data_IF_548970279117
#
_entry.id   IF_548970279117
#
_cell.length_a   1.000
_cell.length_b   1.000
_cell.length_c   1.000
_cell.angle_alpha   90.00
_cell.angle_beta   90.00
_cell.angle_gamma   90.00
#
_symmetry.space_group_name_H-M   'P 1'
#
loop_
_entity.id
_entity.type
_entity.pdbx_description
1 polymer ?
#
# COMPACT_ATOMS: atom_id res chain seq x y z
N UNK A 1 -8.90 8.88 5.35
CA UNK A 1 -10.34 9.37 4.14
C UNK A 1 -10.17 7.83 4.31
N UNK A 2 -12.21 8.04 4.63
CA UNK A 2 -12.94 6.76 4.92
C UNK A 2 -13.82 6.94 3.51
N UNK A 3 -14.42 5.79 2.84
CA UNK A 3 -15.27 5.35 1.93
C UNK A 3 -14.94 6.51 0.52
N UNK A 4 -13.25 5.76 0.52
CA UNK A 4 -12.65 6.39 -1.19
C UNK A 4 -13.30 6.60 -2.06
N UNK A 5 -14.47 5.89 -2.82
CA UNK A 5 -14.67 5.73 -3.82
C UNK A 5 -15.63 6.54 -3.92
N UNK A 6 -16.50 7.20 -2.81
CA UNK A 6 -17.27 8.12 -2.65
C UNK A 6 -17.31 9.93 -2.67
N UNK A 7 -15.86 9.89 -2.71
CA UNK A 7 -15.20 11.50 -3.19
C UNK A 7 -15.35 11.40 -4.71
N UNK A 8 -15.76 12.51 -5.03
CA UNK A 8 -15.38 13.51 -6.59
C UNK A 8 -13.90 12.99 -7.28
N UNK A 9 -14.14 12.40 -8.17
CA UNK A 9 -12.81 11.75 -9.03
C UNK A 9 -11.84 13.15 -8.96
N UNK A 10 -12.40 14.26 -9.37
CA UNK A 10 -11.25 15.33 -9.42
C UNK A 10 -10.41 15.69 -8.28
N UNK A 11 -11.37 15.60 -6.84
CA UNK A 11 -10.31 15.61 -5.36
C UNK A 11 -9.50 14.63 -5.55
N UNK A 12 -9.90 13.05 -5.32
CA UNK A 12 -8.96 12.09 -6.04
C UNK A 12 -7.81 12.50 -6.67
N UNK A 13 -7.93 12.81 -7.73
CA UNK A 13 -6.59 12.81 -8.81
C UNK A 13 -5.73 13.86 -8.43
N UNK A 14 -6.30 15.35 -7.63
CA UNK A 14 -5.52 16.36 -7.06
C UNK A 14 -4.18 15.61 -5.69
N UNK A 15 -4.72 14.05 -4.72
CA UNK A 15 -4.12 13.96 -4.54
C UNK A 15 -2.69 12.87 -4.91
N UNK A 16 -2.42 13.05 -6.09
CA UNK A 16 -1.61 12.27 -6.87
C UNK A 16 0.10 13.43 -6.73
N UNK A 17 -0.43 14.78 -6.74
CA UNK A 17 0.72 15.33 -6.73
C UNK A 17 1.26 15.42 -5.19
N UNK A 18 0.37 15.68 -3.96
CA UNK A 18 1.23 15.87 -3.03
C UNK A 18 1.72 14.66 -2.25
N UNK A 19 0.70 13.26 -2.94
CA UNK A 19 1.49 11.73 -2.79
C UNK A 19 2.86 11.09 -3.01
N UNK A 20 3.32 12.56 -4.46
CA UNK A 20 4.65 11.74 -4.34
C UNK A 20 5.95 12.93 -3.87
N UNK A 21 5.08 14.56 -4.25
CA UNK A 21 5.95 15.53 -3.92
C UNK A 21 6.20 16.07 -2.64
N UNK A 22 5.33 15.62 -2.14
CA UNK A 22 5.03 16.26 -0.58
C UNK A 22 4.84 17.43 -0.21
N UNK A 23 4.37 18.48 -1.37
CA UNK A 23 3.58 19.80 -1.30
C UNK A 23 2.67 20.33 -2.57
N UNK A 24 2.31 20.93 -2.61
CA UNK A 24 0.95 21.46 -3.22
C UNK A 24 1.88 22.99 -4.24
N UNK A 25 2.03 23.38 -5.22
CA UNK A 25 1.82 24.74 -6.40
C UNK A 25 0.71 24.70 -6.19
N UNK A 26 0.40 26.39 -5.74
CA UNK A 26 -0.86 26.77 -6.28
C UNK A 26 -0.84 28.02 -7.26
N UNK A 27 -1.08 27.83 -8.13
CA UNK A 27 -0.87 28.79 -9.18
C UNK A 27 -1.97 29.87 -10.01
N UNK A 28 -2.09 31.07 -9.45
CA UNK A 28 -3.49 32.18 -9.42
C UNK A 28 -2.62 33.22 -10.37
N UNK A 29 -3.30 33.59 -11.43
CA UNK A 29 -3.06 34.67 -12.04
C UNK A 29 -1.61 35.44 -12.20
N UNK A 30 -1.19 35.96 -11.30
CA UNK A 30 0.06 37.00 -11.10
C UNK A 30 0.98 36.27 -9.64
N UNK A 31 0.55 35.27 -8.69
CA UNK A 31 1.03 34.87 -8.00
C UNK A 31 1.35 33.10 -7.79
N UNK A 32 2.30 32.68 -7.34
CA UNK A 32 2.95 31.38 -7.35
C UNK A 32 3.06 31.11 -5.94
N UNK A 33 2.34 30.00 -5.28
CA UNK A 33 2.61 29.47 -3.54
C UNK A 33 3.11 28.31 -3.37
N UNK A 34 3.44 27.72 -2.76
CA UNK A 34 4.22 26.25 -2.38
C UNK A 34 3.74 26.23 -0.92
N UNK A 35 2.78 24.92 -0.99
CA UNK A 35 2.30 24.85 0.59
C UNK A 35 3.13 23.00 0.86
N UNK A 36 3.68 23.49 1.97
CA UNK A 36 3.89 21.55 2.12
C UNK A 36 2.86 20.97 2.84
N UNK A 37 3.12 19.58 2.12
CA UNK A 37 1.93 18.13 2.11
C UNK A 37 1.98 17.00 2.49
N UNK A 38 3.26 17.02 3.34
CA UNK A 38 3.83 15.59 3.79
C UNK A 38 3.63 15.11 4.86
N UNK A 39 1.91 14.19 3.99
CA UNK A 39 1.68 13.16 5.12
C UNK A 39 1.42 12.20 4.70
N UNK A 40 1.34 10.87 5.72
CA UNK A 40 0.78 9.51 5.01
C UNK A 40 -0.29 9.19 4.83
N UNK A 41 -1.16 8.70 3.88
CA UNK A 41 -2.84 8.64 3.47
C UNK A 41 -2.74 7.56 4.32
N UNK A 42 -3.78 7.50 4.63
CA UNK A 42 -4.83 5.90 5.09
C UNK A 42 -6.03 6.18 4.24
N UNK A 43 -6.29 4.87 3.31
CA UNK A 43 -7.79 5.21 3.23
C UNK A 43 -9.04 3.84 3.18
N UNK A 44 -10.01 3.78 3.32
CA UNK A 44 -10.67 2.52 3.55
C UNK A 44 -11.70 2.50 2.25
N UNK A 45 -11.82 1.74 2.05
CA UNK A 45 -13.17 1.24 0.39
C UNK A 45 -13.98 0.29 1.08
N UNK A 46 -15.27 0.02 0.77
CA UNK A 46 -15.64 -1.29 0.97
C UNK A 46 -15.32 -1.82 -0.48
N UNK A 47 -15.65 -3.92 -0.68
CA UNK A 47 -15.00 -4.20 -1.85
C UNK A 47 -15.96 -3.71 -2.83
N UNK A 48 -17.19 -3.27 -2.56
CA UNK A 48 -18.19 -3.04 -3.58
C UNK A 48 -19.25 -2.36 -3.31
N UNK A 49 -20.39 -1.43 -3.88
CA UNK A 49 -21.72 -0.73 -3.55
C UNK A 49 -22.15 -1.37 -2.11
N UNK A 50 -22.36 -2.43 -1.80
CA UNK A 50 -23.23 -2.95 -0.99
C UNK A 50 -22.63 -3.51 -0.27
N UNK A 51 -21.01 -3.61 0.06
CA UNK A 51 -19.94 -3.56 0.95
C UNK A 51 -19.72 -5.20 1.07
N UNK A 52 -20.49 -6.53 0.60
CA UNK A 52 -20.91 -7.61 1.14
C UNK A 52 -19.82 -8.70 -0.06
N UNK A 53 -19.40 -8.12 -1.21
CA UNK A 53 -18.49 -8.77 -1.77
C UNK A 53 -17.03 -9.78 -1.11
N UNK A 54 -17.43 -10.80 -1.68
CA UNK A 54 -16.32 -12.34 -0.67
C UNK A 54 -16.75 -12.63 0.58
N UNK A 55 -18.09 -11.68 0.85
CA UNK A 55 -18.80 -12.21 2.41
C UNK A 55 -18.81 -13.82 2.16
N UNK A 56 -18.94 -14.20 3.13
CA UNK A 56 -19.03 -15.98 2.97
C UNK A 56 -20.65 -15.95 3.79
N UNK A 57 -21.55 -15.28 3.74
CA UNK A 57 -22.72 -15.38 3.83
C UNK A 57 -23.78 -15.14 2.70
N UNK A 58 -22.94 -15.04 1.43
CA UNK A 58 -23.68 -14.76 0.29
C UNK A 58 -24.59 -13.56 0.07
N UNK A 59 -24.59 -12.61 0.49
CA UNK A 59 -25.54 -11.44 0.64
C UNK A 59 -25.06 -10.02 -0.16
N UNK A 60 -24.35 -10.21 -0.99
CA UNK A 60 -23.50 -9.93 -2.22
C UNK A 60 -24.51 -9.87 -2.95
N UNK A 61 -25.35 -8.68 -3.72
CA UNK A 61 -26.22 -9.01 -4.67
C UNK A 61 -25.57 -8.40 -5.76
N UNK A 62 -24.30 -8.02 -5.93
CA UNK A 62 -23.55 -6.63 -6.81
C UNK A 62 -22.75 -7.32 -8.16
N UNK A 63 -23.72 -7.09 -9.28
CA UNK A 63 -23.02 -7.64 -10.75
C UNK A 63 -21.37 -7.59 -10.78
N UNK A 64 -20.62 -7.85 -11.56
CA UNK A 64 -19.87 -7.90 -11.97
C UNK A 64 -18.91 -6.79 -12.50
N UNK A 65 -19.85 -6.15 -13.15
CA UNK A 65 -19.93 -4.52 -13.71
C UNK A 65 -20.15 -3.73 -12.52
N UNK A 66 -21.31 -3.57 -12.08
CA UNK A 66 -21.55 -2.89 -10.77
C UNK A 66 -20.28 -2.65 -9.74
N UNK A 67 -19.52 -3.86 -9.77
CA UNK A 67 -17.88 -3.63 -8.66
C UNK A 67 -17.09 -2.93 -9.53
N UNK A 68 -16.91 -3.48 -10.50
CA UNK A 68 -15.54 -2.84 -11.70
C UNK A 68 -16.07 -1.37 -11.39
N UNK A 69 -16.92 -1.20 -11.98
CA UNK A 69 -17.84 0.59 -12.30
C UNK A 69 -17.47 1.41 -11.03
N UNK A 70 -17.49 0.28 -9.50
CA UNK A 70 -17.24 0.91 -8.33
C UNK A 70 -15.90 1.26 -8.18
N UNK A 71 -14.67 0.42 -8.44
CA UNK A 71 -13.71 0.34 -7.95
C UNK A 71 -12.68 1.09 -9.34
N UNK A 72 -13.47 1.43 -10.69
CA UNK A 72 -12.85 2.42 -11.68
C UNK A 72 -13.25 4.09 -10.86
N UNK A 73 -13.98 4.55 -9.54
CA UNK A 73 -13.84 5.45 -9.34
C UNK A 73 -12.59 5.93 -9.03
N UNK A 74 -11.83 4.97 -8.66
CA UNK A 74 -10.23 5.26 -8.17
C UNK A 74 -9.57 5.24 -9.72
N UNK A 75 -8.43 5.98 -10.04
CA UNK A 75 -7.94 5.78 -10.99
C UNK A 75 -6.60 5.02 -10.13
N UNK A 76 -6.27 3.79 -11.65
CA UNK A 76 -5.03 3.14 -11.60
C UNK A 76 -3.82 3.98 -10.95
N UNK A 77 -3.90 5.28 -11.71
CA UNK A 77 -2.06 6.72 -11.29
C UNK A 77 -2.50 6.96 -10.17
N UNK A 78 -3.52 6.98 -9.54
CA UNK A 78 -3.93 7.25 -7.71
C UNK A 78 -3.49 5.84 -7.10
N UNK A 79 -4.22 5.15 -7.37
CA UNK A 79 -3.50 3.40 -6.48
C UNK A 79 -2.01 3.04 -6.88
N UNK A 80 -1.50 3.19 -8.18
CA UNK A 80 0.09 3.08 -8.28
C UNK A 80 1.05 3.97 -7.10
N UNK A 81 0.10 4.75 -6.48
CA UNK A 81 0.78 5.80 -5.58
C UNK A 81 0.53 5.51 -4.11
N UNK A 82 -0.20 4.38 -3.74
CA UNK A 82 -0.25 3.55 -2.21
C UNK A 82 0.63 2.91 -1.90
N UNK A 83 1.24 2.77 -1.30
CA UNK A 83 2.33 1.61 -1.41
C UNK A 83 1.57 0.41 -0.76
N UNK A 84 0.73 0.52 0.02
CA UNK A 84 0.07 -0.93 0.04
C UNK A 84 -1.57 -1.04 0.11
N UNK A 85 -1.90 -2.20 -0.41
CA UNK A 85 -3.63 -2.34 -0.43
C UNK A 85 -3.94 -3.80 0.56
N UNK A 86 -4.30 -3.56 1.69
CA UNK A 86 -4.74 -4.52 2.53
C UNK A 86 -6.21 -4.68 2.06
N UNK A 87 -6.85 -6.10 1.89
CA UNK A 87 -7.98 -6.35 2.05
C UNK A 87 -7.87 -6.62 3.65
N UNK A 88 -9.33 -6.54 4.29
CA UNK A 88 -9.34 -6.71 5.74
C UNK A 88 -10.60 -7.97 5.58
N UNK A 89 -10.76 -8.85 5.61
CA UNK A 89 -12.29 -9.96 5.80
C UNK A 89 -13.07 -9.62 6.93
N UNK A 90 -13.91 -9.67 6.88
CA UNK A 90 -15.24 -9.68 7.72
C UNK A 90 -14.50 -10.69 9.00
N UNK A 91 -14.34 -10.25 10.34
CA UNK A 91 -14.12 -11.46 11.20
C UNK A 91 -15.47 -12.03 12.05
N UNK A 92 -15.99 -12.94 11.78
CA UNK A 92 -17.03 -13.44 12.50
C UNK A 92 -17.16 -13.26 13.93
N UNK A 93 -18.31 -13.14 14.58
CA UNK A 93 -18.73 -12.79 15.97
C UNK A 93 -18.20 -13.84 16.82
N UNK A 94 -18.12 -15.00 16.48
CA UNK A 94 -17.34 -15.80 17.58
C UNK A 94 -16.01 -15.51 17.94
N UNK A 95 -14.86 -15.37 16.92
CA UNK A 95 -13.93 -15.15 16.89
C UNK A 95 -13.66 -13.69 17.90
N UNK A 96 -14.67 -12.89 17.31
CA UNK A 96 -14.22 -11.39 18.26
C UNK A 96 -14.82 -11.93 19.88
N UNK A 97 -15.49 -12.04 19.99
CA UNK A 97 -15.63 -12.65 21.61
C UNK A 97 -14.74 -13.76 22.22
N UNK A 98 -14.62 -14.59 21.38
CA UNK A 98 -13.26 -15.74 21.87
C UNK A 98 -12.03 -15.12 22.12
N UNK A 99 -11.77 -13.88 21.63
CA UNK A 99 -10.58 -13.50 20.98
C UNK A 99 -9.62 -14.06 20.55
N UNK A 100 -8.02 -13.85 20.70
CA UNK A 100 -6.95 -15.35 20.22
C UNK A 100 -6.86 -15.95 21.28
N UNK A 101 -6.11 -17.18 21.04
CA UNK A 101 -5.43 -17.73 22.31
C UNK A 101 -4.25 -17.64 22.69
N UNK A 102 -4.13 -17.15 24.01
CA UNK A 102 -2.82 -15.88 23.92
C UNK A 102 -2.88 -14.92 24.37
N UNK A 103 -3.95 -13.98 24.21
CA UNK A 103 -4.62 -12.71 24.26
C UNK A 103 -4.01 -12.34 22.75
N UNK A 104 -4.30 -10.49 22.61
CA UNK A 104 -4.31 -10.18 21.18
C UNK A 104 -2.94 -9.13 21.54
N UNK A 105 -2.32 -9.56 20.71
CA UNK A 105 -0.92 -8.47 20.74
C UNK A 105 -0.81 -6.93 20.98
N UNK A 106 -0.40 -6.95 22.32
CA UNK A 106 -0.53 -5.00 22.70
C UNK A 106 -0.08 -4.22 21.63
N UNK A 107 -0.48 -3.13 21.38
CA UNK A 107 0.07 -1.64 20.95
C UNK A 107 1.44 -1.58 21.43
N UNK A 108 1.70 -1.69 22.77
CA UNK A 108 2.98 -1.43 23.19
C UNK A 108 4.07 -2.61 22.48
N UNK A 109 4.19 -3.71 22.36
CA UNK A 109 4.71 -5.19 21.53
C UNK A 109 4.53 -4.43 20.24
N UNK A 110 3.73 -4.07 19.62
CA UNK A 110 3.68 -3.55 17.95
C UNK A 110 4.32 -2.53 17.80
N UNK A 111 4.53 -1.45 18.60
CA UNK A 111 5.17 -0.23 18.82
C UNK A 111 6.93 -0.78 18.55
N UNK A 112 7.14 -1.72 19.67
CA UNK A 112 8.62 -1.88 20.28
C UNK A 112 9.37 -2.48 18.73
N UNK A 113 8.51 -3.84 18.22
CA UNK A 113 9.09 -4.16 16.79
C UNK A 113 9.22 -2.88 15.77
N UNK A 114 7.97 -1.95 15.70
CA UNK A 114 8.43 -0.96 14.74
C UNK A 114 9.16 -0.05 14.82
N UNK A 115 9.34 0.28 16.44
CA UNK A 115 11.02 1.04 16.72
C UNK A 115 11.97 0.76 16.22
N UNK A 116 12.06 -0.74 16.36
CA UNK A 116 13.27 -1.31 15.79
C UNK A 116 13.45 -1.54 14.55
N UNK A 117 12.79 -1.71 13.58
CA UNK A 117 12.77 -1.80 12.09
C UNK A 117 13.00 -0.27 11.62
N UNK A 118 12.51 0.70 12.22
CA UNK A 118 12.79 2.42 12.14
C UNK A 118 13.84 2.78 12.43
N UNK A 119 14.85 2.02 13.56
CA UNK A 119 16.42 2.05 14.09
C UNK A 119 16.98 1.84 13.03
N UNK A 120 16.79 0.63 12.43
CA UNK A 120 17.71 -0.07 11.28
C UNK A 120 17.77 0.33 10.06
N UNK A 121 16.52 0.89 9.72
CA UNK A 121 16.30 2.00 8.29
C UNK A 121 17.39 3.05 8.54
N UNK A 122 16.89 4.11 9.39
CA UNK A 122 17.87 5.23 9.67
C UNK A 122 19.19 5.22 10.01
N UNK A 123 19.76 3.96 10.14
CA UNK A 123 21.24 4.15 10.59
C UNK A 123 21.66 3.39 9.22
N UNK A 124 21.21 2.74 8.26
CA UNK A 124 21.27 2.30 6.95
C UNK A 124 20.95 3.40 6.14
N UNK A 125 20.13 4.18 5.96
CA UNK A 125 19.95 5.26 4.71
C UNK A 125 19.66 6.87 5.62
N UNK A 126 19.56 7.09 6.78
CA UNK A 126 19.25 8.18 7.78
C UNK A 126 17.87 8.26 7.71
N UNK A 127 17.12 7.81 6.79
CA UNK A 127 15.65 7.95 6.86
C UNK A 127 14.78 6.92 6.82
N UNK A 128 13.68 7.03 6.77
CA UNK A 128 12.46 5.88 6.86
C UNK A 128 12.89 5.28 5.32
N UNK A 129 12.68 3.42 5.21
CA UNK A 129 12.42 2.97 4.06
C UNK A 129 11.16 3.75 2.83
N UNK A 130 10.50 3.96 3.22
CA UNK A 130 9.12 5.04 2.70
C UNK A 130 9.85 6.50 1.69
N UNK A 131 10.88 6.84 2.30
CA UNK A 131 11.55 8.37 1.57
C UNK A 131 13.00 7.43 1.04
N UNK A 132 13.28 6.48 0.67
CA UNK A 132 14.03 6.24 -0.26
C UNK A 132 14.04 6.81 -1.73
N UNK A 133 15.05 7.66 -1.95
CA UNK A 133 15.18 7.68 -3.57
C UNK A 133 15.77 6.71 -4.16
N UNK A 134 15.67 7.07 -5.59
CA UNK A 134 15.65 5.42 -6.61
C UNK A 134 17.34 5.41 -6.40
N UNK A 135 18.28 6.19 -6.03
CA UNK A 135 19.54 5.65 -5.74
C UNK A 135 19.53 5.13 -4.68
N UNK A 136 19.09 5.10 -3.62
CA UNK A 136 18.94 4.32 -2.38
C UNK A 136 18.47 3.08 -2.26
N UNK A 137 17.24 2.83 -3.10
CA UNK A 137 16.61 1.68 -3.54
C UNK A 137 17.45 1.20 -3.98
N UNK A 138 18.42 1.25 -5.44
CA UNK A 138 19.29 0.26 -5.93
C UNK A 138 20.83 -0.09 -4.93
N UNK A 139 20.41 0.99 -3.43
CA UNK A 139 21.86 0.96 -2.70
C UNK A 139 21.32 -0.41 -1.75
N UNK A 140 20.00 -0.08 -1.71
CA UNK A 140 19.93 -1.03 0.06
C UNK A 140 18.44 -1.70 -0.49
N UNK A 141 17.79 -1.67 -1.54
CA UNK A 141 16.63 -3.37 -1.82
C UNK A 141 17.02 -3.93 -3.10
N UNK A 142 18.61 -4.27 -3.37
CA UNK A 142 19.02 -5.33 -4.01
C UNK A 142 18.42 -6.31 -3.74
N UNK A 143 18.06 -7.31 -5.02
CA UNK A 143 17.39 -8.56 -5.24
C UNK A 143 18.44 -9.30 -5.50
N UNK A 144 18.55 -10.53 -4.68
CA UNK A 144 18.87 -11.79 -5.21
C UNK A 144 18.14 -12.64 -6.76
N UNK A 145 19.30 -13.69 -7.28
CA UNK A 145 19.10 -13.83 -8.46
C UNK A 145 17.07 -14.24 -8.35
N UNK A 146 16.66 -15.03 -7.14
CA UNK A 146 15.59 -15.40 -7.15
C UNK A 146 14.46 -14.49 -6.69
N UNK A 147 15.22 -13.36 -5.74
CA UNK A 147 13.80 -12.52 -5.68
C UNK A 147 13.87 -11.37 -7.41
N UNK A 148 14.91 -11.04 -8.03
CA UNK A 148 14.58 -10.70 -9.22
C UNK A 148 13.81 -11.54 -10.06
N UNK A 149 13.66 -12.88 -10.54
CA UNK A 149 12.37 -13.62 -11.27
C UNK A 149 11.46 -13.58 -10.53
N UNK A 150 11.03 -13.40 -9.48
CA UNK A 150 10.02 -13.73 -8.48
C UNK A 150 9.45 -11.82 -8.81
N UNK A 151 10.08 -10.94 -8.94
CA UNK A 151 9.66 -9.47 -9.26
C UNK A 151 9.34 -9.44 -10.78
N UNK A 152 10.08 -9.47 -11.46
CA UNK A 152 9.63 -10.39 -13.04
C UNK A 152 8.59 -10.68 -13.64
N UNK A 153 8.40 -11.94 -12.44
CA UNK A 153 7.23 -12.86 -12.87
C UNK A 153 6.17 -11.98 -12.52
N UNK A 154 6.29 -11.15 -11.41
CA UNK A 154 4.84 -10.45 -11.33
C UNK A 154 4.69 -9.32 -11.69
N UNK A 155 5.51 -8.67 -12.18
CA UNK A 155 5.95 -7.18 -12.92
C UNK A 155 4.70 -7.25 -14.45
N UNK A 156 4.63 -8.66 -14.87
CA UNK A 156 4.34 -9.10 -16.08
C UNK A 156 3.32 -9.97 -16.22
N UNK A 157 2.66 -10.63 -14.76
CA UNK A 157 1.80 -11.19 -14.01
C UNK A 157 0.40 -10.16 -14.05
N UNK A 158 0.86 -9.24 -13.60
CA UNK A 158 0.02 -8.30 -12.58
C UNK A 158 -0.02 -6.87 -13.96
N UNK A 159 0.69 -6.37 -14.40
CA UNK A 159 0.52 -5.41 -14.93
C UNK A 159 1.17 -4.36 -14.59
N UNK A 160 2.11 -4.31 -13.44
CA UNK A 160 2.50 -3.27 -12.58
C UNK A 160 3.70 -2.17 -13.05
N UNK A 161 3.51 -0.76 -13.09
CA UNK A 161 4.22 0.01 -13.66
C UNK A 161 5.59 -0.20 -12.46
N UNK A 162 6.65 0.54 -12.81
CA UNK A 162 7.67 0.52 -12.76
C UNK A 162 7.81 1.31 -11.63
N UNK A 163 6.76 2.58 -11.52
CA UNK A 163 6.09 3.21 -9.67
C UNK A 163 6.35 2.10 -8.81
N UNK A 164 5.13 0.99 -8.82
CA UNK A 164 4.97 -0.37 -8.40
C UNK A 164 5.76 -1.30 -7.87
N UNK A 165 6.99 -1.20 -9.08
CA UNK A 165 8.02 -1.87 -8.58
C UNK A 165 9.42 -1.34 -7.69
N UNK A 166 9.57 -0.21 -7.80
CA UNK A 166 10.19 0.61 -6.42
C UNK A 166 9.09 0.89 -5.70
N UNK A 167 7.80 1.06 -5.12
CA UNK A 167 7.12 0.73 -4.12
C UNK A 167 7.49 -1.02 -2.85
N UNK A 168 7.23 -1.85 -4.28
CA UNK A 168 7.03 -2.49 -3.46
C UNK A 168 8.60 -3.17 -3.39
N UNK A 169 9.62 -2.62 -3.47
CA UNK A 169 10.80 -2.80 -2.72
C UNK A 169 11.26 -1.81 -1.64
N UNK A 170 10.61 -0.84 -1.64
CA UNK A 170 10.51 0.07 -0.11
C UNK A 170 9.75 -1.07 0.53
N UNK A 171 8.52 -1.32 0.24
CA UNK A 171 7.86 -2.55 1.63
C UNK A 171 8.94 -3.56 1.80
N UNK A 172 9.05 -4.21 0.95
CA UNK A 172 9.88 -5.75 0.87
C UNK A 172 11.47 -5.33 1.90
N UNK A 173 12.10 -4.17 2.03
CA UNK A 173 12.72 -3.74 2.67
C UNK A 173 12.16 -3.39 4.17
N UNK A 174 11.14 -2.59 4.24
CA UNK A 174 10.29 -2.95 5.94
C UNK A 174 9.96 -4.05 6.60
N UNK A 175 10.14 -4.99 5.41
CA UNK A 175 9.49 -6.25 6.12
C UNK A 175 10.68 -7.18 6.43
N UNK A 176 11.70 -6.87 5.76
CA UNK A 176 12.95 -7.36 5.91
C UNK A 176 13.69 -7.13 7.19
N UNK A 177 13.37 -5.68 7.41
CA UNK A 177 13.90 -4.96 8.55
C UNK A 177 13.21 -5.20 10.08
N UNK A 178 11.43 -5.89 9.56
CA UNK A 178 10.92 -5.87 10.68
C UNK A 178 11.44 -7.68 11.25
N UNK A 179 11.84 -8.35 10.42
CA UNK A 179 12.36 -9.74 10.43
C UNK A 179 14.07 -9.05 10.68
N UNK A 180 14.60 -8.41 10.47
CA UNK A 180 16.03 -8.64 11.48
C UNK A 180 17.10 -8.83 10.06
N UNK A 181 16.25 -9.21 8.95
CA UNK A 181 17.15 -9.29 7.92
C UNK A 181 17.76 -8.64 7.34
N UNK A 182 19.06 -8.55 7.24
CA UNK A 182 19.98 -7.39 6.33
C UNK A 182 20.00 -7.58 4.70
N UNK A 183 19.72 -8.56 4.37
CA UNK A 183 19.19 -8.38 3.24
C UNK A 183 17.47 -8.47 2.84
N UNK A 184 16.75 -8.40 1.35
CA UNK A 184 15.77 -8.51 1.09
C UNK A 184 15.47 -10.01 0.27
N UNK A 185 14.93 -10.97 1.42
CA UNK A 185 15.11 -12.54 1.31
C UNK A 185 13.55 -12.26 0.25
N UNK A 186 13.49 -13.67 -0.02
CA UNK A 186 12.57 -13.82 -1.62
C UNK A 186 11.11 -14.14 -0.72
N UNK A 187 11.11 -14.29 0.53
CA UNK A 187 9.28 -14.43 1.66
C UNK A 187 9.38 -12.72 1.77
N UNK A 188 10.23 -11.78 2.07
CA UNK A 188 9.73 -10.49 2.23
C UNK A 188 9.37 -9.85 1.42
N UNK A 189 9.80 -10.51 -0.09
CA UNK A 189 9.36 -9.73 -1.35
C UNK A 189 7.80 -10.65 -1.55
N UNK A 190 7.55 -11.47 -1.77
CA UNK A 190 6.62 -12.41 -2.00
C UNK A 190 4.92 -11.88 -1.11
N UNK A 191 5.86 -10.92 0.46
CA UNK A 191 4.61 -10.67 1.05
C UNK A 191 4.49 -9.44 0.81
N UNK A 192 5.51 -8.26 0.17
CA UNK A 192 5.25 -6.98 -0.49
C UNK A 192 4.18 -6.91 -1.61
N UNK A 193 4.17 -8.32 -2.25
CA UNK A 193 3.53 -8.19 -3.60
C UNK A 193 2.02 -8.57 -3.20
N UNK A 194 2.21 -9.28 -2.23
CA UNK A 194 0.89 -9.96 -2.11
C UNK A 194 0.35 -8.41 -1.50
N UNK A 195 0.36 -7.20 -0.70
CA UNK A 195 -0.07 -6.21 -0.66
C UNK A 195 -0.62 -5.25 -1.95
N UNK A 196 -0.27 -5.93 -3.19
CA UNK A 196 -0.49 -4.87 -4.00
C UNK A 196 -1.78 -5.83 -5.12
N UNK A 197 -2.65 -6.47 -4.36
CA UNK A 197 -3.59 -7.02 -5.09
C UNK A 197 -4.61 -6.23 -5.49
N UNK A 198 -5.01 -5.25 -5.38
CA UNK A 198 -6.19 -4.20 -6.29
C UNK A 198 -5.89 -3.66 -7.35
N UNK A 199 -4.46 -4.21 -7.67
CA UNK A 199 -3.52 -3.45 -8.73
C UNK A 199 -4.26 -4.43 -9.85
N UNK A 200 -4.34 -5.36 -9.72
CA UNK A 200 -4.73 -6.84 -10.97
C UNK A 200 -6.85 -6.93 -10.85
N UNK A 201 -7.64 -6.20 -9.66
CA UNK A 201 -8.82 -5.87 -10.22
C UNK A 201 -9.38 -5.17 -10.77
N UNK A 202 -8.30 -3.85 -11.33
CA UNK A 202 -8.92 -2.26 -12.02
C UNK A 202 -8.28 -2.90 -13.74
N UNK A 203 -7.24 -3.00 -13.41
CA UNK A 203 -6.58 -3.73 -14.89
C UNK A 203 -6.90 -4.56 -15.80
N UNK A 204 -8.08 -5.00 -15.63
CA UNK A 204 -9.10 -6.41 -15.99
C UNK A 204 -10.18 -5.95 -16.27
#
# INVERSE_FOLDING_TARGET
MDELPEFDRKVLEVLREPLESGRIVISRAANRAEFPANFQLLAAMNPCPCGYLGDASGRCHCTAEQVQRYRARISGPLLDRIDLHVEVPRVPHAVLRQGQPGGEESSAAVRARVERARRVARARSGTANAQLGVAEIKRHCALDGDGQKLMEQAMDKLGLSHRAYHRILKVARTIADLAGSETIAVNHLGEAIGYRRLDRAISG
#
